data_IF_385495106670
#
_entry.id   IF_385495106670
#
_cell.length_a   1.000
_cell.length_b   1.000
_cell.length_c   1.000
_cell.angle_alpha   90.00
_cell.angle_beta   90.00
_cell.angle_gamma   90.00
#
_symmetry.space_group_name_H-M   'P 1'
#
loop_
_entity.id
_entity.type
_entity.pdbx_description
1 polymer ?
#
# COMPACT_ATOMS: atom_id res chain seq x y z
N UNK A 1 23.04 53.96 36.18
CA UNK A 1 22.49 55.30 37.22
C UNK A 1 20.59 54.57 37.26
N UNK A 2 19.82 54.59 38.02
CA UNK A 2 18.45 54.01 38.32
C UNK A 2 17.97 53.09 36.91
N UNK A 3 18.07 51.93 37.31
CA UNK A 3 16.50 51.23 38.27
C UNK A 3 15.27 51.68 38.15
N UNK A 4 14.36 50.79 37.47
CA UNK A 4 13.09 50.33 38.53
C UNK A 4 12.18 49.77 37.49
N UNK A 5 12.33 48.30 36.95
CA UNK A 5 11.32 47.37 37.92
C UNK A 5 9.71 47.59 38.59
N UNK A 6 8.65 46.91 37.99
CA UNK A 6 7.52 46.82 38.59
C UNK A 6 7.04 45.68 37.15
N UNK A 7 6.12 44.57 37.89
CA UNK A 7 6.14 43.77 38.87
C UNK A 7 4.65 43.84 38.88
N UNK A 8 3.77 42.67 38.08
CA UNK A 8 2.64 41.75 38.49
C UNK A 8 1.26 41.90 39.14
N UNK A 9 0.80 40.74 38.78
CA UNK A 9 -0.49 39.99 39.38
C UNK A 9 -1.98 40.29 38.59
N UNK A 10 -2.37 39.25 38.15
CA UNK A 10 -3.83 38.66 38.36
C UNK A 10 -5.05 39.23 39.02
N UNK A 11 -5.92 38.51 38.22
CA UNK A 11 -7.44 38.46 38.98
C UNK A 11 -8.34 38.87 37.66
N UNK A 12 -9.96 37.96 37.31
CA UNK A 12 -10.47 36.77 38.26
C UNK A 12 -11.58 36.72 37.44
N UNK A 13 -12.25 35.30 37.24
CA UNK A 13 -13.27 35.36 36.49
C UNK A 13 -14.86 35.92 36.95
N UNK A 14 -15.62 36.63 36.22
CA UNK A 14 -17.40 36.92 36.58
C UNK A 14 -18.29 36.41 35.52
N UNK A 15 -19.11 35.26 35.62
CA UNK A 15 -20.08 34.92 36.05
C UNK A 15 -21.08 35.92 35.67
N UNK A 16 -21.98 35.72 34.93
CA UNK A 16 -23.24 36.71 35.25
C UNK A 16 -24.11 36.02 33.94
N UNK A 17 -25.11 35.15 34.24
CA UNK A 17 -26.74 35.14 33.62
C UNK A 17 -27.38 36.20 33.71
N UNK A 18 -28.22 36.26 32.59
CA UNK A 18 -29.77 37.20 33.08
C UNK A 18 -30.43 36.84 31.53
N UNK A 19 -31.44 36.42 31.69
CA UNK A 19 -32.84 35.48 30.97
C UNK A 19 -33.46 36.69 30.41
N UNK A 20 -34.33 35.97 29.12
CA UNK A 20 -35.82 36.42 29.35
C UNK A 20 -35.85 37.42 28.34
N UNK A 21 -36.50 36.75 27.37
CA UNK A 21 -37.15 37.38 26.03
C UNK A 21 -38.23 36.20 24.93
N UNK A 22 -38.94 35.32 25.61
CA UNK A 22 -40.09 35.23 24.86
C UNK A 22 -40.41 35.74 23.72
N UNK A 23 -41.16 35.13 22.69
CA UNK A 23 -42.08 34.65 21.83
C UNK A 23 -42.42 33.76 20.85
N UNK A 24 -43.40 33.19 21.05
CA UNK A 24 -44.26 32.44 19.83
C UNK A 24 -43.78 31.69 18.82
N UNK A 25 -43.98 31.04 18.35
CA UNK A 25 -44.71 29.42 18.25
C UNK A 25 -44.73 28.82 16.85
N UNK A 26 -44.81 27.57 16.80
CA UNK A 26 -45.25 26.37 15.80
C UNK A 26 -44.83 25.38 16.42
N UNK A 27 -45.94 24.37 16.50
CA UNK A 27 -45.74 23.34 17.25
C UNK A 27 -46.09 21.90 15.37
N UNK A 28 -44.75 21.10 15.44
CA UNK A 28 -45.36 20.16 14.88
C UNK A 28 -44.46 18.45 15.43
N UNK A 29 -45.55 18.25 15.28
CA UNK A 29 -45.24 16.40 16.41
C UNK A 29 -44.25 15.75 15.87
N UNK A 30 -43.08 14.81 16.86
CA UNK A 30 -42.66 14.05 16.27
C UNK A 30 -43.25 12.54 17.02
N UNK A 31 -43.58 11.67 16.21
CA UNK A 31 -44.38 10.24 16.62
C UNK A 31 -43.12 9.25 16.27
N UNK A 32 -42.52 8.70 17.79
CA UNK A 32 -41.57 7.75 17.63
C UNK A 32 -42.25 6.53 18.05
N UNK A 33 -42.44 5.55 16.90
CA UNK A 33 -43.28 4.36 17.54
C UNK A 33 -41.49 3.78 18.07
N UNK A 34 -42.57 2.91 19.26
CA UNK A 34 -41.48 1.95 19.82
C UNK A 34 -41.61 0.84 19.72
N UNK A 35 -40.31 -0.11 18.75
CA UNK A 35 -40.01 -1.44 18.70
C UNK A 35 -39.77 -1.93 20.01
N UNK A 36 -40.84 -3.02 20.18
CA UNK A 36 -40.91 -4.25 21.26
C UNK A 36 -39.87 -4.92 20.95
N UNK A 37 -38.51 -5.12 21.36
CA UNK A 37 -37.90 -6.73 21.38
C UNK A 37 -38.11 -7.18 22.75
N UNK A 38 -38.68 -8.55 22.64
CA UNK A 38 -38.53 -9.38 23.66
C UNK A 38 -36.79 -10.14 24.31
N UNK A 39 -36.86 -9.95 25.68
CA UNK A 39 -35.60 -10.80 26.10
C UNK A 39 -36.00 -11.99 25.79
N UNK A 40 -34.87 -12.92 25.56
CA UNK A 40 -34.72 -14.44 26.60
C UNK A 40 -33.36 -14.33 27.33
N UNK A 41 -33.46 -14.63 28.73
CA UNK A 41 -32.63 -15.14 29.79
C UNK A 41 -32.73 -16.48 29.58
N UNK A 42 -31.01 -16.47 29.95
CA UNK A 42 -30.60 -17.78 30.94
C UNK A 42 -28.79 -17.56 30.65
N UNK A 43 -28.05 -17.20 31.79
CA UNK A 43 -28.67 -17.85 33.04
C UNK A 43 -27.37 -17.16 34.46
N UNK A 44 -27.22 -16.61 35.65
CA UNK A 44 -26.53 -16.33 35.83
C UNK A 44 -25.35 -17.15 36.66
N UNK A 45 -24.01 -17.21 37.04
CA UNK A 45 -23.45 -17.15 37.81
C UNK A 45 -22.28 -15.79 37.92
N UNK A 46 -22.28 -15.16 39.70
CA UNK A 46 -21.85 -14.58 40.15
C UNK A 46 -19.89 -15.12 40.05
N UNK A 47 -18.83 -14.44 40.71
CA UNK A 47 -18.64 -13.57 41.66
C UNK A 47 -17.02 -13.30 41.58
N UNK A 48 -17.43 -11.49 41.58
CA UNK A 48 -15.67 -10.51 42.00
C UNK A 48 -14.53 -10.22 41.22
N UNK A 49 -14.25 -9.52 40.55
CA UNK A 49 -13.29 -8.47 40.73
C UNK A 49 -11.86 -9.02 40.80
N UNK A 50 -10.83 -8.19 39.55
CA UNK A 50 -9.80 -7.93 39.86
C UNK A 50 -9.34 -6.96 38.71
N UNK A 51 -8.81 -5.95 39.08
CA UNK A 51 -8.45 -4.72 38.03
C UNK A 51 -6.97 -5.75 37.70
N UNK A 52 -7.42 -5.54 35.64
CA UNK A 52 -5.75 -5.08 35.28
C UNK A 52 -6.36 -4.68 33.65
N UNK A 53 -5.47 -3.89 33.42
CA UNK A 53 -5.47 -3.08 32.37
C UNK A 53 -4.65 -4.22 30.90
N UNK A 54 -5.57 -4.40 30.50
CA UNK A 54 -4.98 -5.29 28.80
C UNK A 54 -5.68 -4.77 27.31
N UNK A 55 -4.99 -4.26 26.82
CA UNK A 55 -5.73 -3.40 25.46
C UNK A 55 -5.51 -5.13 24.76
N UNK A 56 -7.04 -5.37 24.66
CA UNK A 56 -7.67 -6.69 24.35
C UNK A 56 -7.70 -6.38 22.86
N UNK A 57 -7.23 -6.63 21.80
CA UNK A 57 -7.09 -6.49 20.34
C UNK A 57 -7.93 -7.36 20.18
N UNK A 58 -9.57 -6.24 19.95
CA UNK A 58 -10.89 -7.46 19.37
C UNK A 58 -10.21 -8.34 17.95
N UNK A 59 -9.77 -9.24 17.95
CA UNK A 59 -9.58 -9.67 16.36
C UNK A 59 -11.10 -9.46 15.29
N UNK A 60 -11.23 -8.51 14.45
CA UNK A 60 -12.29 -8.41 13.82
C UNK A 60 -12.84 -9.64 13.52
N UNK A 61 -13.48 -10.75 13.81
CA UNK A 61 -14.22 -11.62 13.03
C UNK A 61 -15.85 -11.36 11.96
N UNK A 62 -16.30 -10.33 12.76
CA UNK A 62 -17.11 -10.00 11.43
C UNK A 62 -17.15 -9.44 10.25
N UNK A 63 -17.59 -10.70 9.69
CA UNK A 63 -17.80 -10.28 7.90
C UNK A 63 -18.76 -8.81 7.58
N UNK A 64 -18.50 -7.98 6.67
CA UNK A 64 -19.71 -7.29 6.83
C UNK A 64 -19.46 -5.59 7.23
N UNK A 65 -17.96 -5.68 8.01
CA UNK A 65 -17.90 -4.07 8.92
C UNK A 65 -16.86 -3.98 8.19
N UNK A 66 -16.80 -2.33 8.03
CA UNK A 66 -15.45 -1.76 7.39
C UNK A 66 -14.46 -2.25 8.37
N UNK A 67 -13.34 -2.28 7.77
CA UNK A 67 -12.20 -2.70 8.88
C UNK A 67 -11.67 -1.21 9.73
N UNK A 68 -11.87 -0.36 9.03
CA UNK A 68 -11.92 1.44 9.23
C UNK A 68 -12.70 1.91 8.63
N UNK A 69 -13.31 3.55 9.45
CA UNK A 69 -14.46 4.34 9.10
C UNK A 69 -13.49 5.33 7.71
N UNK A 70 -13.45 5.87 6.89
CA UNK A 70 -13.00 6.76 6.21
C UNK A 70 -13.16 7.98 6.77
N UNK A 71 -14.14 8.34 7.04
CA UNK A 71 -14.56 9.40 7.40
C UNK A 71 -13.59 10.18 8.25
N UNK A 72 -13.66 10.22 9.04
CA UNK A 72 -12.43 10.01 10.19
C UNK A 72 -10.82 10.39 9.59
N UNK A 73 -10.98 9.54 8.32
CA UNK A 73 -9.03 9.66 7.57
C UNK A 73 -8.40 10.67 7.31
N UNK A 74 -9.16 11.84 6.86
CA UNK A 74 -9.00 12.89 6.34
C UNK A 74 -9.59 14.41 6.93
N UNK A 75 -8.73 14.90 7.38
CA UNK A 75 -9.48 16.47 8.03
C UNK A 75 -9.80 17.47 6.24
N UNK A 76 -10.24 18.45 6.74
CA UNK A 76 -10.91 19.13 6.24
C UNK A 76 -9.63 20.21 4.93
N UNK A 77 -8.02 20.38 5.54
CA UNK A 77 -7.61 20.89 5.31
C UNK A 77 -6.82 19.99 4.50
N UNK A 78 -6.27 18.46 4.45
CA UNK A 78 -6.09 17.26 3.60
C UNK A 78 -7.12 17.46 2.08
N UNK A 79 -8.44 18.08 2.24
CA UNK A 79 -9.29 18.05 1.20
C UNK A 79 -9.09 19.16 0.65
N UNK A 80 -8.46 20.54 0.59
CA UNK A 80 -8.66 21.32 0.39
C UNK A 80 -7.49 21.34 -0.65
N UNK A 81 -7.99 21.29 -1.74
CA UNK A 81 -7.44 21.44 -3.35
C UNK A 81 -6.48 22.44 -3.90
N UNK A 82 -6.51 23.80 -3.22
CA UNK A 82 -5.79 24.99 -3.18
C UNK A 82 -4.83 25.76 -1.88
N UNK A 83 -3.97 26.32 -2.46
CA UNK A 83 -3.72 27.00 -1.49
C UNK A 83 -3.85 28.50 -1.48
N UNK A 84 -3.68 29.21 -0.25
CA UNK A 84 -3.93 30.56 -0.08
C UNK A 84 -2.65 31.09 -0.12
N UNK A 85 -2.80 32.00 -1.17
CA UNK A 85 -1.39 32.67 -1.60
C UNK A 85 -0.78 34.03 -1.34
N UNK A 86 -1.70 34.39 -0.45
CA UNK A 86 -2.11 35.93 -0.05
C UNK A 86 -0.21 36.43 0.86
N UNK A 87 -0.08 35.10 1.55
CA UNK A 87 1.51 35.43 2.60
C UNK A 87 2.26 34.36 2.36
N UNK A 88 2.00 33.98 0.49
CA UNK A 88 3.41 33.25 0.47
C UNK A 88 4.47 33.38 -0.04
N UNK A 89 5.72 32.81 0.03
CA UNK A 89 6.71 32.88 -0.56
C UNK A 89 6.99 32.27 -1.69
N UNK A 90 7.55 32.92 -2.61
CA UNK A 90 7.94 32.56 -4.05
C UNK A 90 9.63 32.48 -4.57
N UNK A 91 9.57 31.06 -4.78
CA UNK A 91 11.02 31.11 -5.32
C UNK A 91 10.73 30.25 -6.45
N UNK A 92 11.60 30.90 -7.55
CA UNK A 92 12.00 30.61 -8.82
C UNK A 92 13.35 29.90 -9.23
N UNK A 93 13.04 28.14 -9.41
CA UNK A 93 14.16 27.29 -8.86
C UNK A 93 15.67 27.83 -10.30
N UNK A 94 16.49 27.63 -9.71
CA UNK A 94 18.00 28.03 -10.64
C UNK A 94 18.72 27.26 -10.29
N UNK A 95 19.78 26.45 -11.34
CA UNK A 95 20.57 25.85 -11.44
C UNK A 95 21.77 25.61 -10.04
N UNK A 96 21.93 24.25 -9.49
CA UNK A 96 22.35 24.00 -7.83
C UNK A 96 22.22 25.50 -7.13
N UNK A 97 21.26 25.72 -7.01
CA UNK A 97 21.00 26.80 -5.54
C UNK A 97 19.45 25.73 -4.97
N UNK A 98 19.64 25.21 -3.75
CA UNK A 98 18.97 24.58 -2.83
C UNK A 98 18.17 25.44 -2.23
N UNK A 99 16.84 24.96 -1.66
CA UNK A 99 15.87 25.63 -1.40
C UNK A 99 16.12 25.28 0.04
N UNK A 100 15.79 26.03 1.20
CA UNK A 100 15.74 25.60 2.47
C UNK A 100 14.56 26.34 3.13
N UNK A 101 13.14 25.54 3.68
CA UNK A 101 11.97 25.68 4.50
C UNK A 101 12.38 25.62 5.90
N UNK A 102 12.50 26.49 6.56
CA UNK A 102 12.67 26.21 8.06
C UNK A 102 11.39 26.61 9.15
N UNK A 103 10.62 27.07 8.55
CA UNK A 103 9.42 27.98 9.48
C UNK A 103 7.78 27.45 8.42
N UNK A 104 6.94 27.56 9.46
CA UNK A 104 5.22 27.07 9.34
C UNK A 104 5.18 28.22 7.95
N UNK A 105 4.73 27.73 6.62
CA UNK A 105 4.14 29.02 6.17
C UNK A 105 3.97 28.32 4.39
N UNK A 106 3.51 29.13 3.45
CA UNK A 106 2.69 28.41 1.78
C UNK A 106 3.80 28.85 1.27
N UNK A 107 4.72 28.06 0.17
CA UNK A 107 6.09 27.85 -0.56
C UNK A 107 5.47 27.65 -1.54
N UNK A 108 5.63 28.75 -3.01
CA UNK A 108 5.41 28.63 -4.15
C UNK A 108 6.68 28.23 -4.74
N UNK A 109 6.58 27.59 -5.63
CA UNK A 109 8.15 26.40 -6.15
C UNK A 109 7.58 26.58 -7.83
N UNK A 110 8.95 27.77 -8.98
CA UNK A 110 8.27 27.48 -10.05
C UNK A 110 9.46 27.90 -11.44
N UNK A 111 9.92 26.65 -12.17
CA UNK A 111 10.34 27.53 -13.41
C UNK A 111 11.38 26.06 -13.15
N UNK A 112 12.13 26.08 -14.06
CA UNK A 112 12.99 24.64 -14.77
C UNK A 112 14.54 24.66 -13.85
N UNK A 113 15.05 23.65 -13.44
CA UNK A 113 16.40 23.75 -12.57
C UNK A 113 16.86 22.14 -12.81
N UNK A 114 18.47 22.67 -12.39
CA UNK A 114 18.66 21.46 -12.23
C UNK A 114 19.41 21.42 -10.84
N UNK A 115 19.76 20.49 -9.99
CA UNK A 115 20.59 19.78 -9.28
C UNK A 115 19.94 21.05 -7.84
N UNK A 116 18.65 20.94 -7.55
CA UNK A 116 18.26 21.65 -6.84
C UNK A 116 17.28 21.17 -5.44
N UNK A 117 17.16 20.88 -4.90
CA UNK A 117 16.56 20.53 -3.53
C UNK A 117 16.00 21.07 -3.16
N UNK A 118 14.63 21.28 -2.47
CA UNK A 118 13.80 21.80 -1.20
C UNK A 118 13.78 20.98 -0.11
N UNK A 119 14.22 21.70 0.71
CA UNK A 119 14.78 20.58 2.37
C UNK A 119 13.47 21.54 2.84
N UNK A 120 12.54 20.95 3.89
CA UNK A 120 12.29 21.28 4.80
C UNK A 120 12.84 20.36 6.00
N UNK A 121 13.13 21.74 6.77
CA UNK A 121 13.81 21.19 8.25
C UNK A 121 12.93 22.50 9.44
N UNK A 122 11.87 22.04 9.16
CA UNK A 122 10.79 22.93 10.05
C UNK A 122 10.45 22.61 11.80
N UNK A 123 9.73 23.28 12.33
CA UNK A 123 9.63 22.70 13.61
C UNK A 123 8.47 21.38 13.83
N UNK A 124 8.61 20.64 14.98
CA UNK A 124 7.89 19.56 15.00
C UNK A 124 6.34 19.58 15.07
N UNK A 125 5.99 20.53 15.37
CA UNK A 125 4.54 21.29 15.42
C UNK A 125 4.42 22.08 14.07
N UNK A 126 5.13 22.37 13.14
CA UNK A 126 5.46 23.34 11.77
C UNK A 126 4.34 22.82 10.85
N UNK A 127 3.83 23.38 10.07
CA UNK A 127 3.15 22.91 9.00
C UNK A 127 3.13 23.42 7.90
N UNK A 128 3.92 22.92 6.30
CA UNK A 128 4.53 23.41 5.47
C UNK A 128 3.54 23.33 4.64
N UNK A 129 3.37 24.14 3.65
CA UNK A 129 2.62 23.53 2.05
C UNK A 129 3.50 24.02 0.64
N UNK A 130 3.77 23.38 0.21
CA UNK A 130 5.02 23.42 -0.88
C UNK A 130 3.77 23.79 -1.72
N UNK A 131 4.01 25.05 -3.04
CA UNK A 131 2.80 24.75 -4.14
C UNK A 131 3.83 24.29 -5.62
N UNK A 132 3.62 23.58 -5.65
CA UNK A 132 4.41 23.16 -7.43
C UNK A 132 3.48 23.96 -8.37
N UNK A 133 4.08 25.18 -8.98
CA UNK A 133 3.23 26.14 -10.25
C UNK A 133 4.14 26.17 -11.21
N UNK A 134 4.09 24.57 -12.28
CA UNK A 134 5.20 24.88 -13.46
C UNK A 134 6.49 24.55 -13.30
N UNK A 135 6.85 24.20 -11.84
CA UNK A 135 7.99 23.16 -11.47
C UNK A 135 8.19 22.31 -12.87
N UNK A 136 10.16 22.56 -13.02
CA UNK A 136 10.39 21.10 -14.12
C UNK A 136 12.08 21.11 -13.12
N UNK A 137 12.11 20.38 -12.29
CA UNK A 137 13.44 20.06 -11.58
C UNK A 137 13.60 18.57 -11.43
N UNK A 138 15.45 18.07 -11.95
CA UNK A 138 15.89 17.28 -12.16
C UNK A 138 16.81 17.19 -11.02
N UNK A 139 17.19 16.39 -10.61
CA UNK A 139 18.57 15.58 -9.92
C UNK A 139 18.92 14.54 -9.95
N UNK A 140 20.41 14.57 -9.46
CA UNK A 140 21.18 13.06 -10.27
C UNK A 140 20.86 12.53 -9.00
N UNK A 141 21.04 12.49 -7.60
CA UNK A 141 21.40 11.44 -6.54
C UNK A 141 20.70 12.28 -5.25
N UNK A 142 19.77 13.43 -5.64
CA UNK A 142 19.36 13.38 -4.68
C UNK A 142 17.75 13.73 -4.21
N UNK A 143 17.07 13.83 -3.46
CA UNK A 143 15.46 13.87 -3.73
C UNK A 143 15.15 15.28 -3.91
N UNK A 144 14.15 15.42 -4.88
CA UNK A 144 14.04 16.94 -5.28
C UNK A 144 13.14 18.06 -4.02
N UNK A 145 12.17 17.16 -3.50
CA UNK A 145 11.48 17.58 -2.19
C UNK A 145 12.18 16.35 -1.08
N UNK A 146 12.80 17.21 -0.02
CA UNK A 146 13.49 16.50 1.02
C UNK A 146 12.81 17.01 2.30
N UNK A 147 12.24 16.27 3.37
CA UNK A 147 11.05 16.54 3.77
C UNK A 147 11.71 15.78 5.65
N UNK A 148 12.48 16.26 6.48
CA UNK A 148 13.50 16.17 6.98
C UNK A 148 12.91 16.10 8.64
N UNK A 149 11.66 17.08 8.72
CA UNK A 149 11.29 17.45 9.93
C UNK A 149 9.91 18.26 9.85
N UNK A 150 8.85 18.10 10.03
CA UNK A 150 7.67 19.03 10.31
C UNK A 150 6.77 18.23 10.66
N UNK A 151 5.50 18.72 11.94
CA UNK A 151 4.08 17.79 12.06
C UNK A 151 3.55 17.26 10.59
N UNK A 152 3.64 18.50 9.25
CA UNK A 152 2.67 18.00 8.31
C UNK A 152 3.30 18.64 7.19
N UNK A 153 3.77 17.99 6.07
CA UNK A 153 4.15 19.09 4.76
C UNK A 153 2.95 18.43 3.86
N UNK A 154 2.04 19.28 3.39
CA UNK A 154 1.21 19.55 1.88
C UNK A 154 2.11 20.12 0.81
N UNK A 155 1.76 19.02 -0.74
CA UNK A 155 2.49 19.45 -1.76
C UNK A 155 1.33 19.33 -2.55
N UNK A 156 1.01 20.75 -2.66
CA UNK A 156 0.17 21.06 -3.66
C UNK A 156 0.44 21.42 -4.87
N UNK A 157 -0.54 20.89 -6.40
CA UNK A 157 -0.36 20.80 -7.27
C UNK A 157 -0.99 22.11 -8.01
N UNK A 158 -0.49 22.56 -8.85
CA UNK A 158 -1.47 23.52 -9.80
C UNK A 158 -0.66 23.56 -10.84
N UNK A 159 -1.11 23.76 -12.38
CA UNK A 159 -0.61 23.51 -13.83
C UNK A 159 0.20 22.45 -14.00
N UNK A 160 1.48 22.22 -14.79
CA UNK A 160 2.16 20.87 -15.18
C UNK A 160 3.53 21.13 -14.31
N UNK A 161 3.46 20.21 -13.50
CA UNK A 161 4.87 19.50 -12.75
C UNK A 161 5.68 18.57 -13.36
N UNK A 162 6.99 18.83 -13.22
CA UNK A 162 7.85 17.43 -13.02
C UNK A 162 9.28 17.15 -12.49
N UNK A 163 9.08 16.47 -11.77
CA UNK A 163 10.29 16.30 -10.96
C UNK A 163 10.92 14.93 -10.85
N UNK A 164 12.54 14.96 -10.77
CA UNK A 164 12.74 13.94 -11.55
C UNK A 164 14.39 13.43 -10.29
N UNK A 165 14.66 11.93 -10.64
CA UNK A 165 15.80 12.00 -10.14
C UNK A 165 16.93 10.78 -11.00
N UNK A 166 17.82 11.17 -11.38
CA UNK A 166 18.34 10.44 -12.52
C UNK A 166 19.51 9.39 -12.16
N UNK A 167 20.31 9.31 -11.69
CA UNK A 167 21.01 9.11 -10.88
C UNK A 167 21.05 7.84 -9.92
N UNK A 168 21.86 7.69 -8.93
CA UNK A 168 21.98 6.83 -7.78
C UNK A 168 21.57 7.83 -6.63
N UNK A 169 20.49 7.42 -5.51
CA UNK A 169 20.56 7.85 -4.30
C UNK A 169 21.64 7.72 -3.88
N UNK A 170 21.65 9.34 -2.82
CA UNK A 170 22.68 9.47 -2.18
C UNK A 170 21.84 9.27 -0.47
N UNK A 171 22.26 8.65 0.32
CA UNK A 171 21.77 8.83 1.22
C UNK A 171 22.29 10.02 2.20
N UNK A 172 21.52 10.21 3.89
CA UNK A 172 21.45 11.68 4.34
C UNK A 172 21.84 10.80 5.78
N UNK A 173 23.31 10.45 6.16
CA UNK A 173 23.31 9.93 7.15
C UNK A 173 22.74 8.52 7.28
N UNK A 174 22.09 8.12 8.52
CA UNK A 174 21.40 6.90 8.60
C UNK A 174 20.00 6.76 7.93
N UNK A 175 19.57 7.74 6.85
CA UNK A 175 17.91 8.31 6.78
C UNK A 175 18.56 7.72 4.79
N UNK A 176 17.85 6.68 4.45
CA UNK A 176 17.84 6.30 2.86
C UNK A 176 16.72 7.38 1.95
N UNK A 177 17.70 8.35 1.76
CA UNK A 177 16.78 8.87 1.07
C UNK A 177 16.57 8.52 -0.63
N UNK A 178 15.66 7.88 -0.81
CA UNK A 178 15.65 6.83 -2.11
C UNK A 178 14.13 7.20 -2.98
N UNK A 179 13.67 8.28 -2.76
CA UNK A 179 12.72 9.08 -3.49
C UNK A 179 12.78 10.62 -3.95
N UNK A 180 12.07 10.61 -5.04
CA UNK A 180 12.00 11.96 -5.86
C UNK A 180 11.55 13.25 -4.57
N UNK A 181 10.82 12.79 -4.02
CA UNK A 181 9.59 13.42 -2.88
C UNK A 181 9.81 12.31 -2.12
N UNK A 182 10.87 12.84 -1.02
CA UNK A 182 11.12 11.61 0.25
C UNK A 182 10.65 12.50 1.74
N UNK A 183 9.87 11.98 2.64
CA UNK A 183 9.76 12.56 3.89
C UNK A 183 9.83 12.00 5.01
N UNK A 184 10.03 12.19 6.06
CA UNK A 184 10.76 11.49 7.27
C UNK A 184 9.55 11.48 8.50
N UNK A 185 8.47 12.43 8.04
CA UNK A 185 6.95 13.01 8.40
C UNK A 185 6.01 12.69 7.55
N UNK A 186 4.62 13.23 8.00
CA UNK A 186 3.29 13.07 7.61
C UNK A 186 3.22 13.93 6.12
N UNK A 187 3.21 13.45 4.83
CA UNK A 187 2.70 13.81 3.38
C UNK A 187 1.12 13.67 2.96
N UNK A 188 0.94 15.01 2.55
CA UNK A 188 -0.56 15.40 1.52
C UNK A 188 -0.12 15.65 -0.09
N UNK A 189 -0.79 14.80 -0.69
CA UNK A 189 -0.67 15.51 -1.89
C UNK A 189 -1.78 15.89 -2.01
N UNK A 190 -2.20 16.96 -2.77
CA UNK A 190 -3.42 17.50 -3.57
C UNK A 190 -3.20 18.36 -4.39
N UNK A 191 -4.18 19.06 -4.88
CA UNK A 191 -4.07 20.15 -6.10
C UNK A 191 -4.77 19.67 -7.36
N UNK A 192 -5.04 20.48 -7.99
CA UNK A 192 -5.81 20.63 -9.12
C UNK A 192 -4.90 20.27 -10.55
N UNK A 193 -3.64 20.51 -10.14
CA UNK A 193 -2.67 20.07 -11.51
C UNK A 193 -1.79 18.72 -11.86
N UNK A 194 -1.36 18.89 -12.02
CA UNK A 194 -0.67 17.52 -13.07
C UNK A 194 1.12 17.25 -12.52
N UNK A 195 1.84 16.48 -11.80
CA UNK A 195 2.74 15.91 -11.64
C UNK A 195 3.27 14.83 -12.30
N UNK A 196 4.66 15.46 -12.58
CA UNK A 196 5.59 14.13 -13.65
C UNK A 196 6.23 13.57 -12.58
N UNK A 197 6.69 11.93 -12.46
CA UNK A 197 7.74 12.02 -11.55
C UNK A 197 8.73 10.97 -12.36
N UNK A 198 9.93 10.68 -12.51
CA UNK A 198 10.47 9.83 -12.91
C UNK A 198 11.70 9.11 -11.94
N UNK A 199 11.90 8.59 -11.59
CA UNK A 199 12.78 7.94 -10.81
C UNK A 199 13.74 6.57 -10.75
N UNK A 200 15.33 6.49 -10.13
CA UNK A 200 15.48 5.73 -10.51
C UNK A 200 15.50 4.51 -9.20
N UNK A 201 14.49 4.99 -8.42
CA UNK A 201 14.45 3.97 -6.97
C UNK A 201 13.09 4.54 -7.18
N UNK A 202 12.57 4.53 -5.75
CA UNK A 202 11.27 5.03 -5.59
C UNK A 202 10.67 6.67 -5.96
N UNK A 203 9.27 6.29 -6.14
CA UNK A 203 8.47 7.52 -6.44
C UNK A 203 8.68 8.90 -5.64
N UNK A 204 7.90 8.40 -4.49
CA UNK A 204 7.43 8.81 -3.41
C UNK A 204 7.65 8.21 -2.09
N UNK A 205 8.13 8.26 -1.46
CA UNK A 205 8.42 7.70 -0.09
C UNK A 205 8.22 8.64 1.05
N UNK A 206 7.23 7.99 2.37
CA UNK A 206 6.85 8.73 3.64
C UNK A 206 7.06 7.62 4.58
N UNK A 207 7.73 8.11 5.49
CA UNK A 207 8.39 7.26 7.04
C UNK A 207 6.95 7.28 7.74
N UNK A 208 5.75 8.30 7.41
CA UNK A 208 4.40 7.90 8.18
C UNK A 208 3.14 8.27 7.54
N UNK A 209 2.08 8.69 7.77
CA UNK A 209 1.42 8.52 6.73
C UNK A 209 1.70 9.51 5.50
N UNK A 210 0.83 9.07 4.62
CA UNK A 210 1.01 9.48 3.10
C UNK A 210 0.03 9.79 2.96
N UNK A 211 -0.79 10.85 2.41
CA UNK A 211 -2.46 11.16 1.68
C UNK A 211 -2.44 11.68 0.57
N UNK A 212 -3.46 11.40 0.04
CA UNK A 212 -3.77 11.79 -1.77
C UNK A 212 -5.18 12.28 -1.75
N UNK A 213 -5.61 13.03 -2.06
CA UNK A 213 -6.89 14.18 -2.01
C UNK A 213 -7.13 14.35 -3.10
N UNK A 214 -6.26 15.08 -3.99
CA UNK A 214 -6.49 15.21 -5.77
C UNK A 214 -4.92 15.20 -6.26
N UNK A 215 -5.10 15.61 -7.50
CA UNK A 215 -4.22 15.72 -8.75
C UNK A 215 -4.28 14.92 -9.81
N UNK A 216 -3.35 14.94 -10.64
CA UNK A 216 -2.88 13.70 -11.11
C UNK A 216 -1.32 13.36 -11.52
N UNK A 217 -1.21 12.35 -11.42
CA UNK A 217 -0.01 11.53 -11.58
C UNK A 217 0.60 10.76 -12.32
N UNK A 218 1.44 11.29 -12.93
CA UNK A 218 2.33 10.29 -14.01
C UNK A 218 3.77 9.99 -13.13
N UNK A 219 3.83 8.61 -12.76
CA UNK A 219 4.94 8.03 -12.27
C UNK A 219 5.71 6.68 -13.14
N UNK A 220 6.82 7.07 -12.86
CA UNK A 220 8.08 6.20 -13.52
C UNK A 220 8.75 5.82 -12.21
N UNK A 221 8.93 4.34 -11.75
CA UNK A 221 10.32 4.12 -11.06
C UNK A 221 10.79 2.91 -11.24
N UNK A 222 11.85 2.86 -10.46
CA UNK A 222 12.47 1.34 -10.67
C UNK A 222 12.31 0.53 -9.21
N UNK A 223 12.15 1.06 -8.65
CA UNK A 223 11.68 0.38 -7.64
C UNK A 223 9.47 0.80 -6.99
N UNK A 224 9.38 1.16 -5.93
CA UNK A 224 7.39 1.33 -5.93
C UNK A 224 7.97 3.10 -5.98
N UNK A 225 6.24 2.95 -6.87
CA UNK A 225 6.07 4.33 -7.12
C UNK A 225 5.58 4.76 -5.98
N UNK A 226 4.69 4.36 -5.44
CA UNK A 226 4.41 5.52 -4.20
C UNK A 226 4.57 4.28 -2.41
N UNK A 227 4.83 4.23 -1.87
CA UNK A 227 5.58 3.99 -0.44
C UNK A 227 5.02 4.80 0.51
N UNK A 228 4.89 4.37 1.66
CA UNK A 228 4.31 4.58 2.98
C UNK A 228 4.72 3.84 4.10
N UNK A 229 5.37 3.80 5.19
CA UNK A 229 5.20 2.81 5.99
C UNK A 229 4.03 2.88 7.12
N UNK A 230 3.38 3.69 7.69
CA UNK A 230 2.13 3.55 8.42
C UNK A 230 1.15 3.51 7.58
N UNK A 231 0.68 4.37 6.25
CA UNK A 231 -0.73 3.80 5.55
C UNK A 231 0.07 5.23 4.40
N UNK A 232 -0.99 4.19 3.27
CA UNK A 232 -1.28 5.19 2.21
C UNK A 232 -2.84 5.23 2.32
N UNK A 233 -3.25 6.46 2.24
CA UNK A 233 -4.82 6.88 2.20
C UNK A 233 -5.13 7.85 0.70
N UNK A 234 -5.56 7.43 0.31
CA UNK A 234 -6.52 8.16 -1.21
C UNK A 234 -7.91 8.64 -1.20
N UNK A 235 -8.04 9.62 -1.07
CA UNK A 235 -9.67 9.67 -1.18
C UNK A 235 -9.90 10.38 -2.55
N UNK A 236 -8.73 10.99 -3.53
CA UNK A 236 -9.11 11.05 -4.88
C UNK A 236 -7.91 11.10 -5.92
N UNK A 237 -7.53 11.40 -7.44
CA UNK A 237 -7.00 11.33 -7.78
C UNK A 237 -6.85 10.85 -9.15
N UNK A 238 -5.94 11.16 -10.26
CA UNK A 238 -5.74 9.92 -11.38
C UNK A 238 -4.57 9.64 -11.68
N UNK A 239 -4.04 8.43 -11.67
CA UNK A 239 -3.04 7.83 -11.34
C UNK A 239 -2.69 7.38 -12.70
N UNK A 240 -1.39 7.42 -13.46
CA UNK A 240 -0.83 6.75 -14.22
C UNK A 240 0.58 6.16 -13.99
N UNK A 241 0.92 4.70 -13.62
CA UNK A 241 1.76 4.52 -12.99
C UNK A 241 2.55 3.24 -13.26
N UNK A 242 4.03 3.27 -13.52
CA UNK A 242 4.52 2.13 -14.73
C UNK A 242 5.82 2.04 -13.34
N UNK A 243 5.87 1.14 -12.66
CA UNK A 243 6.65 0.45 -11.70
C UNK A 243 7.32 -0.81 -11.91
N UNK A 244 8.62 -0.70 -11.34
CA UNK A 244 9.65 -1.82 -11.64
C UNK A 244 9.46 -2.53 -10.66
N UNK A 245 8.76 -1.97 -9.44
CA UNK A 245 8.82 -3.05 -8.21
C UNK A 245 6.96 -3.19 -7.83
N UNK A 246 6.24 -2.58 -6.84
CA UNK A 246 5.19 -1.95 -6.33
C UNK A 246 4.52 -0.95 -7.41
N UNK A 247 3.32 -0.59 -7.27
CA UNK A 247 2.29 0.55 -7.50
C UNK A 247 2.58 1.44 -6.35
N UNK A 248 1.74 0.72 -5.44
CA UNK A 248 1.44 1.47 -4.20
C UNK A 248 1.62 0.46 -2.94
N UNK A 249 2.50 0.70 -1.90
CA UNK A 249 3.05 -0.01 -1.23
C UNK A 249 2.95 0.09 0.19
N UNK A 250 2.60 -0.21 1.77
CA UNK A 250 2.84 0.02 2.68
C UNK A 250 3.02 -0.94 3.52
N UNK A 251 4.56 -0.55 4.32
CA UNK A 251 4.60 -1.54 5.42
C UNK A 251 5.31 -0.53 6.37
N UNK A 252 5.54 -1.20 7.25
CA UNK A 252 6.02 -0.69 8.85
C UNK A 252 7.01 -1.75 9.59
N UNK A 253 8.14 -1.69 9.25
CA UNK A 253 8.97 -2.52 9.82
C UNK A 253 8.82 -2.92 11.37
N UNK A 254 8.58 -1.66 12.18
CA UNK A 254 8.66 -1.80 13.49
C UNK A 254 7.52 -2.33 14.00
N UNK A 255 5.99 -2.46 13.42
CA UNK A 255 4.87 -2.18 13.65
C UNK A 255 3.84 -2.81 12.76
N UNK A 256 4.08 -4.03 12.76
CA UNK A 256 2.95 -4.45 11.71
C UNK A 256 1.43 -4.64 11.90
N UNK A 257 1.00 -4.08 12.42
CA UNK A 257 -0.45 -3.67 12.89
C UNK A 257 -0.65 -1.63 11.66
N UNK A 258 0.00 -1.37 11.31
CA UNK A 258 0.22 -0.23 10.07
C UNK A 258 0.47 -0.87 9.10
N UNK A 259 1.17 0.07 8.39
CA UNK A 259 1.51 -0.47 6.71
C UNK A 259 -0.14 -0.76 5.87
N UNK A 260 -1.26 0.24 6.13
CA UNK A 260 -2.69 -0.17 5.16
C UNK A 260 -2.53 0.92 4.34
N UNK A 261 -3.44 0.25 3.15
CA UNK A 261 -3.68 0.86 2.00
C UNK A 261 -5.33 0.86 2.34
N UNK A 262 -5.60 2.49 2.30
CA UNK A 262 -7.48 2.93 2.55
C UNK A 262 -7.24 3.52 1.11
N UNK A 263 -8.28 3.19 0.25
CA UNK A 263 -8.64 4.24 -1.20
C UNK A 263 -10.32 4.09 -1.38
N UNK A 264 -10.45 5.60 -0.76
CA UNK A 264 -11.83 5.64 -1.34
C UNK A 264 -12.70 6.28 -2.55
N UNK A 265 -12.09 6.64 -3.42
CA UNK A 265 -11.78 7.21 -4.24
C UNK A 265 -10.21 7.22 -5.38
N UNK A 266 -11.33 7.90 -6.65
CA UNK A 266 -9.74 8.04 -7.81
C UNK A 266 -9.89 7.20 -9.25
N UNK A 267 -9.36 7.25 -10.23
CA UNK A 267 -8.66 6.85 -11.13
C UNK A 267 -6.95 6.15 -11.22
N UNK A 268 -6.77 4.66 -11.54
CA UNK A 268 -5.66 4.01 -11.68
C UNK A 268 -5.18 3.95 -12.42
N UNK A 269 -4.34 3.74 -13.29
CA UNK A 269 -3.70 3.03 -14.60
C UNK A 269 -2.86 2.80 -13.90
N UNK A 270 -2.16 1.48 -13.69
CA UNK A 270 -0.72 0.58 -12.74
C UNK A 270 -0.69 -0.14 -14.15
N UNK A 271 0.55 -0.51 -14.11
CA UNK A 271 1.31 -1.03 -14.15
C UNK A 271 2.82 -1.90 -13.25
N UNK A 272 2.64 -2.40 -12.67
CA UNK A 272 3.85 -3.00 -11.15
C UNK A 272 3.95 -4.31 -12.18
N UNK A 273 5.60 -4.76 -11.53
CA UNK A 273 6.91 -5.69 -12.23
C UNK A 273 6.02 -6.59 -11.11
N UNK A 274 5.76 -6.16 -9.80
CA UNK A 274 5.41 -6.86 -8.76
C UNK A 274 4.09 -6.49 -8.50
N UNK A 275 3.76 -5.89 -7.20
CA UNK A 275 2.11 -5.80 -6.71
C UNK A 275 1.79 -4.49 -7.30
N UNK A 276 0.36 -4.74 -8.26
CA UNK A 276 -0.61 -3.22 -7.57
C UNK A 276 -0.84 -2.91 -7.15
N UNK A 277 -0.66 -3.12 -5.84
CA UNK A 277 -1.05 -2.56 -4.58
C UNK A 277 -1.19 -3.43 -3.61
N UNK A 278 -0.13 -3.12 -2.39
CA UNK A 278 0.32 -4.26 -1.76
C UNK A 278 0.30 -3.04 0.01
N UNK A 279 -0.54 -3.72 0.74
CA UNK A 279 -0.94 -2.86 2.26
C UNK A 279 -0.42 -4.13 3.08
N UNK A 280 0.70 -3.78 4.07
CA UNK A 280 1.13 -5.28 5.21
C UNK A 280 -0.17 -5.95 6.03
N UNK A 281 -0.52 -4.84 6.65
CA UNK A 281 -1.81 -5.17 7.36
C UNK A 281 -3.34 -5.78 6.63
N UNK A 282 -3.54 -4.14 6.24
CA UNK A 282 -5.00 -4.56 5.40
C UNK A 282 -4.90 -3.68 4.27
N UNK A 283 -5.87 -3.53 3.00
CA UNK A 283 -5.76 -3.06 1.94
C UNK A 283 -7.36 -2.68 1.70
N UNK A 284 -7.98 -1.24 2.07
CA UNK A 284 -9.75 -1.44 2.27
C UNK A 284 -10.02 -0.22 0.74
N UNK A 285 -10.64 -1.09 -0.05
CA UNK A 285 -11.40 0.21 -1.33
C UNK A 285 -13.12 -0.04 -1.25
N UNK A 286 -13.15 1.03 -1.17
CA UNK A 286 -14.24 1.94 -0.77
C UNK A 286 -15.06 2.47 -2.16
N UNK A 287 -14.47 2.42 -3.14
CA UNK A 287 -14.76 3.03 -4.60
C UNK A 287 -13.28 3.12 -5.27
N UNK A 288 -13.45 3.79 -6.83
CA UNK A 288 -13.02 3.67 -7.80
C UNK A 288 -12.83 3.41 -9.16
N UNK A 289 -11.94 4.00 -9.54
CA UNK A 289 -12.12 2.57 -10.71
C UNK A 289 -10.33 2.38 -11.26
N UNK A 290 -9.57 0.92 -11.25
CA UNK A 290 -8.91 0.51 -11.74
C UNK A 290 -8.57 -0.05 -13.08
N UNK A 291 -7.63 0.23 -13.26
CA UNK A 291 -6.66 -0.74 -14.16
C UNK A 291 -5.86 -1.01 -13.92
N UNK A 292 -5.41 -2.34 -13.53
CA UNK A 292 -4.09 -3.28 -12.99
C UNK A 292 -3.64 -4.12 -13.98
N UNK A 293 -2.23 -4.01 -14.14
CA UNK A 293 -1.40 -4.78 -15.06
C UNK A 293 0.17 -5.29 -13.77
N UNK A 294 -0.32 -6.84 -13.24
CA UNK A 294 1.03 -7.11 -12.51
C UNK A 294 1.56 -8.02 -12.04
N UNK A 295 2.14 -8.49 -11.16
CA UNK A 295 2.52 -10.22 -10.93
C UNK A 295 0.94 -10.21 -10.04
N UNK A 296 0.83 -10.01 -8.71
CA UNK A 296 -0.20 -9.74 -8.20
C UNK A 296 -1.04 -8.26 -8.13
N UNK A 297 -2.53 -8.60 -8.17
CA UNK A 297 -3.13 -7.69 -8.36
C UNK A 297 -3.82 -6.68 -6.94
N UNK A 298 -4.19 -7.06 -6.20
CA UNK A 298 -4.03 -6.50 -4.80
C UNK A 298 -3.92 -7.51 -3.93
N UNK A 299 -2.52 -6.98 -2.76
CA UNK A 299 -2.36 -8.41 -1.79
C UNK A 299 -2.10 -7.67 -0.15
N UNK A 300 -2.65 -8.11 0.19
CA UNK A 300 -2.35 -7.57 2.12
C UNK A 300 -2.87 -9.13 3.10
N UNK A 301 -2.58 -8.56 4.21
CA UNK A 301 -3.05 -9.71 5.06
C UNK A 301 -4.68 -9.30 5.73
N UNK A 302 -5.37 -8.76 5.24
CA UNK A 302 -6.77 -8.11 5.07
C UNK A 302 -6.96 -7.73 3.45
N UNK A 303 -7.43 -7.99 2.76
CA UNK A 303 -8.70 -7.54 1.79
C UNK A 303 -9.45 -7.25 1.79
N UNK A 304 -9.86 -6.18 1.91
CA UNK A 304 -11.53 -5.31 1.92
C UNK A 304 -11.98 -5.16 0.57
N UNK A 305 -12.59 -5.27 -0.09
CA UNK A 305 -13.65 -4.62 -1.37
C UNK A 305 -14.87 -3.62 -1.21
N UNK A 306 -15.22 -2.72 -0.80
CA UNK A 306 -16.49 -2.10 -0.38
C UNK A 306 -17.77 -2.09 -1.26
N UNK A 307 -16.46 -1.22 -2.48
CA UNK A 307 -17.12 -0.91 -3.96
C UNK A 307 -15.79 -0.66 -5.09
N UNK A 308 -16.41 -0.12 -5.91
CA UNK A 308 -15.09 0.39 -7.18
C UNK A 308 -15.64 -0.36 -8.35
N UNK A 309 -14.91 0.10 -9.64
CA UNK A 309 -14.60 -0.89 -10.87
C UNK A 309 -13.43 -1.33 -10.80
N UNK A 310 -13.21 -2.71 -11.06
CA UNK A 310 -11.39 -3.03 -10.81
C UNK A 310 -11.57 -3.47 -11.74
N UNK A 311 -10.58 -3.49 -12.76
CA UNK A 311 -9.96 -4.43 -13.73
C UNK A 311 -8.66 -4.97 -13.69
N UNK A 312 -8.09 -6.49 -13.14
CA UNK A 312 -7.44 -6.71 -12.94
C UNK A 312 -6.81 -7.44 -13.86
N UNK A 313 -5.21 -7.37 -14.44
CA UNK A 313 -4.89 -8.61 -14.89
C UNK A 313 -3.45 -8.90 -14.35
N UNK A 314 -3.30 -10.37 -13.65
CA UNK A 314 -2.03 -10.51 -12.94
C UNK A 314 -1.35 -11.79 -13.72
N UNK A 315 -0.13 -11.84 -13.22
CA UNK A 315 0.64 -13.28 -13.41
C UNK A 315 0.75 -14.06 -12.75
N UNK A 316 0.79 -13.67 -11.49
CA UNK A 316 0.52 -14.48 -10.10
C UNK A 316 -0.92 -14.90 -9.75
N UNK A 317 -1.04 -13.76 -8.68
CA UNK A 317 -3.09 -14.11 -8.33
C UNK A 317 -3.28 -12.74 -8.02
N UNK A 318 -4.59 -12.74 -8.59
CA UNK A 318 -5.20 -11.47 -8.98
C UNK A 318 -5.38 -11.00 -7.55
N UNK A 319 -5.85 -11.29 -6.49
CA UNK A 319 -6.81 -10.35 -5.44
C UNK A 319 -5.95 -12.10 -4.53
N UNK A 320 -5.00 -11.65 -3.61
CA UNK A 320 -3.80 -12.45 -2.67
C UNK A 320 -4.29 -11.53 -1.28
N UNK A 321 -4.94 -12.75 -0.25
CA UNK A 321 -4.56 -13.09 1.16
C UNK A 321 -3.74 -13.15 1.54
N UNK A 322 -2.62 -12.90 2.42
CA UNK A 322 -1.28 -13.78 3.05
C UNK A 322 -0.90 -13.28 3.97
N UNK A 323 -0.20 -14.01 5.19
CA UNK A 323 0.72 -13.58 6.45
C UNK A 323 1.62 -12.72 6.53
N UNK A 324 0.94 -11.90 5.98
CA UNK A 324 1.73 -10.59 6.68
C UNK A 324 2.22 -9.65 8.00
N UNK A 325 0.42 -9.29 8.35
CA UNK A 325 0.25 -9.30 9.34
C UNK A 325 -0.35 -9.78 11.19
N UNK A 326 0.66 -9.50 11.62
CA UNK A 326 0.10 -10.48 13.32
C UNK A 326 -1.36 -9.87 13.52
N UNK A 327 -1.32 -8.82 13.09
CA UNK A 327 -2.70 -7.50 13.67
C UNK A 327 -4.17 -8.03 13.17
N UNK A 328 -4.18 -8.93 11.67
CA UNK A 328 -5.32 -9.64 10.89
C UNK A 328 -4.91 -10.69 10.78
N UNK A 329 -5.98 -11.74 10.22
CA UNK A 329 -5.87 -12.82 9.82
C UNK A 329 -6.28 -13.03 8.22
N UNK A 330 -5.51 -13.64 7.28
CA UNK A 330 -5.83 -13.66 6.22
C UNK A 330 -7.40 -13.95 5.14
N UNK A 331 -7.82 -12.56 4.55
CA UNK A 331 -9.16 -12.39 4.58
C UNK A 331 -9.22 -11.92 3.06
N UNK A 332 -9.74 -12.40 2.24
CA UNK A 332 -10.66 -11.49 0.95
C UNK A 332 -12.05 -11.27 1.38
N UNK A 333 -12.40 -10.15 1.59
CA UNK A 333 -13.79 -9.99 1.44
C UNK A 333 -14.18 -8.83 0.15
N UNK A 334 -15.38 -9.40 0.09
CA UNK A 334 -15.68 -8.51 -1.11
C UNK A 334 -17.28 -8.18 -0.47
N UNK A 335 -17.41 -6.76 -0.56
CA UNK A 335 -19.03 -6.50 -0.37
C UNK A 335 -19.85 -5.91 -1.15
N UNK A 336 -19.35 -5.53 -2.43
CA UNK A 336 -19.76 -5.06 -3.48
C UNK A 336 -18.78 -4.45 -5.02
N UNK A 337 -19.19 -3.73 -5.48
CA UNK A 337 -18.04 -3.37 -7.08
C UNK A 337 -18.09 -4.26 -8.14
N UNK A 338 -18.11 -3.41 -9.17
CA UNK A 338 -17.95 -4.34 -10.46
C UNK A 338 -16.12 -4.90 -10.69
N UNK A 339 -15.86 -6.16 -10.50
CA UNK A 339 -14.16 -6.44 -10.68
C UNK A 339 -14.64 -7.77 -11.59
N UNK A 340 -13.45 -7.20 -12.42
CA UNK A 340 -12.81 -8.32 -13.71
C UNK A 340 -11.19 -8.67 -13.14
N UNK A 341 -11.46 -9.90 -12.99
CA UNK A 341 -10.39 -10.67 -12.97
C UNK A 341 -9.70 -11.81 -14.10
N UNK A 342 -8.21 -11.30 -14.88
CA UNK A 342 -7.59 -12.03 -15.66
C UNK A 342 -6.57 -12.63 -15.58
N UNK A 343 -6.70 -13.68 -15.10
CA UNK A 343 -5.14 -14.67 -14.74
C UNK A 343 -4.73 -14.87 -16.23
N UNK A 344 -3.40 -15.08 -16.01
CA UNK A 344 -2.19 -15.33 -16.96
C UNK A 344 -2.12 -16.93 -16.76
N UNK A 345 -1.24 -17.48 -17.53
CA UNK A 345 -0.81 -18.77 -17.43
C UNK A 345 0.02 -19.24 -16.42
N UNK A 346 -0.34 -20.47 -15.64
CA UNK A 346 0.33 -20.72 -13.95
C UNK A 346 -0.35 -21.16 -13.76
N UNK A 347 0.08 -21.57 -12.18
CA UNK A 347 0.07 -22.01 -10.99
C UNK A 347 -0.34 -20.81 -10.50
N UNK A 348 -1.58 -20.15 -10.46
CA UNK A 348 -1.95 -18.80 -10.61
C UNK A 348 -3.39 -19.02 -9.69
N UNK A 349 -4.14 -18.33 -8.98
CA UNK A 349 -5.79 -18.01 -8.34
C UNK A 349 -5.95 -16.93 -8.79
N UNK A 350 -7.25 -16.65 -9.04
CA UNK A 350 -8.14 -15.01 -9.56
C UNK A 350 -8.39 -14.40 -8.12
N UNK A 351 -8.67 -15.29 -6.79
CA UNK A 351 -8.46 -14.97 -5.43
C UNK A 351 -8.01 -15.86 -4.45
N UNK A 352 -6.64 -15.95 -3.96
CA UNK A 352 -6.22 -16.60 -3.23
C UNK A 352 -6.19 -16.03 -1.98
N UNK A 353 -6.57 -16.96 -0.89
CA UNK A 353 -6.41 -16.48 0.73
C UNK A 353 -5.70 -17.88 1.25
N UNK A 354 -4.99 -17.41 1.74
CA UNK A 354 -4.09 -18.19 3.16
C UNK A 354 -5.08 -18.09 4.82
N UNK A 355 -6.22 -17.76 4.58
CA UNK A 355 -7.09 -18.20 5.03
C UNK A 355 -8.43 -17.92 4.44
N UNK A 356 -9.42 -17.08 5.15
CA UNK A 356 -11.19 -16.88 3.88
C UNK A 356 -11.01 -15.79 2.82
N UNK A 357 -12.49 -16.53 1.89
CA UNK A 357 -13.04 -15.84 1.10
C UNK A 357 -14.58 -15.72 1.29
N UNK A 358 -14.59 -14.32 1.33
CA UNK A 358 -16.17 -13.88 1.75
C UNK A 358 -16.68 -13.08 0.46
N UNK A 359 -17.93 -13.31 -0.32
CA UNK A 359 -18.22 -12.62 -1.47
C UNK A 359 -19.70 -12.21 -0.89
N UNK A 360 -19.83 -11.50 -0.58
CA UNK A 360 -21.43 -10.55 -0.06
C UNK A 360 -21.81 -10.01 -0.91
N UNK A 361 -21.56 -9.37 -1.78
CA UNK A 361 -21.98 -8.27 -3.09
C UNK A 361 -20.78 -8.42 -4.28
N UNK A 362 -21.52 -7.95 -5.02
CA UNK A 362 -21.08 -7.28 -6.44
C UNK A 362 -21.25 -8.11 -7.52
N UNK A 363 -20.91 -7.70 -8.86
CA UNK A 363 -20.85 -8.36 -9.92
C UNK A 363 -19.08 -8.52 -10.30
N UNK A 364 -18.93 -9.93 -10.22
CA UNK A 364 -17.89 -10.25 -10.33
C UNK A 364 -17.23 -11.41 -11.52
N UNK A 365 -16.64 -11.48 -12.56
CA UNK A 365 -16.04 -11.91 -13.23
C UNK A 365 -14.62 -12.20 -13.46
N UNK A 366 -14.19 -13.67 -13.51
CA UNK A 366 -13.20 -14.40 -13.26
C UNK A 366 -12.73 -14.72 -14.83
N UNK A 367 -11.83 -14.54 -15.41
CA UNK A 367 -11.13 -15.45 -16.18
C UNK A 367 -9.84 -16.21 -15.69
N UNK A 368 -9.77 -17.32 -15.74
CA UNK A 368 -8.69 -17.88 -14.85
C UNK A 368 -8.49 -19.81 -14.83
N UNK A 369 -7.35 -20.08 -14.99
CA UNK A 369 -7.65 -22.12 -14.87
C UNK A 369 -7.83 -21.88 -13.46
N UNK A 370 -7.28 -21.41 -12.33
CA UNK A 370 -7.61 -22.02 -10.82
C UNK A 370 -8.49 -20.02 -10.55
N UNK A 371 -9.95 -20.18 -10.05
CA UNK A 371 -10.86 -19.03 -9.62
C UNK A 371 -10.66 -18.84 -7.83
N UNK A 372 -10.53 -19.73 -7.49
CA UNK A 372 -10.56 -19.23 -5.88
C UNK A 372 -9.55 -20.65 -5.30
N UNK A 373 -8.66 -20.28 -4.76
CA UNK A 373 -7.95 -20.85 -3.60
C UNK A 373 -7.95 -20.26 -2.29
N UNK A 374 -8.13 -21.18 -1.07
CA UNK A 374 -8.25 -20.81 0.22
C UNK A 374 -8.07 -21.72 1.27
N UNK A 375 -7.11 -21.59 2.54
CA UNK A 375 -6.92 -22.43 3.17
C UNK A 375 -8.32 -23.04 4.58
N UNK A 376 -8.71 -21.43 4.43
CA UNK A 376 -9.88 -21.65 5.73
C UNK A 376 -11.51 -21.74 4.96
N UNK A 377 -12.33 -20.93 5.29
CA UNK A 377 -13.92 -21.31 4.49
C UNK A 377 -13.97 -20.27 3.34
N UNK A 378 -15.23 -20.37 2.52
CA UNK A 378 -15.31 -19.88 1.60
C UNK A 378 -16.81 -19.63 1.88
N UNK A 379 -17.17 -18.30 0.95
CA UNK A 379 -18.73 -18.31 1.42
C UNK A 379 -18.78 -17.37 -0.04
N UNK A 380 -20.19 -18.01 -0.99
CA UNK A 380 -21.10 -16.68 -1.46
C UNK A 380 -22.32 -16.68 -0.97
N UNK A 381 -22.20 -15.52 0.03
CA UNK A 381 -23.57 -15.02 0.64
C UNK A 381 -24.65 -14.06 -0.24
N UNK A 382 -23.65 -13.46 -1.28
CA UNK A 382 -24.55 -12.34 -2.50
C UNK A 382 -23.80 -12.11 -3.49
N UNK A 383 -24.47 -11.36 -4.05
CA UNK A 383 -23.31 -10.92 -5.74
C UNK A 383 -23.98 -12.02 -6.44
N UNK A 384 -23.03 -11.33 -7.72
CA UNK A 384 -23.11 -12.38 -8.91
C UNK A 384 -21.87 -12.71 -9.57
N UNK A 385 -21.36 -14.02 -8.92
CA UNK A 385 -19.98 -14.14 -9.66
C UNK A 385 -19.92 -15.27 -11.08
N UNK A 386 -18.88 -15.04 -11.79
CA UNK A 386 -18.93 -15.73 -13.15
C UNK A 386 -17.60 -16.28 -13.38
N UNK A 387 -17.31 -17.45 -13.79
CA UNK A 387 -16.01 -17.87 -13.85
C UNK A 387 -16.30 -18.26 -15.22
N UNK A 388 -15.31 -18.07 -16.04
CA UNK A 388 -14.99 -18.43 -17.25
C UNK A 388 -16.84 -18.49 -18.48
N UNK A 389 -17.02 -17.29 -18.18
CA UNK A 389 -18.83 -17.51 -18.96
C UNK A 389 -19.42 -18.00 -18.04
N UNK A 390 -19.14 -18.85 -17.15
CA UNK A 390 -20.20 -19.93 -16.31
C UNK A 390 -20.67 -19.00 -14.61
N UNK A 391 -21.57 -18.53 -14.57
CA UNK A 391 -22.18 -18.45 -13.86
C UNK A 391 -22.55 -19.74 -12.69
N UNK A 392 -21.26 -19.13 -11.04
CA UNK A 392 -21.22 -20.10 -10.00
C UNK A 392 -22.54 -19.75 -9.00
N UNK A 393 -22.54 -20.89 -7.95
CA UNK A 393 -23.59 -20.65 -7.22
C UNK A 393 -23.29 -21.14 -5.86
N UNK A 394 -22.01 -21.16 -5.60
CA UNK A 394 -20.64 -21.54 -4.79
C UNK A 394 -19.03 -21.22 -5.08
N UNK A 395 -18.56 -21.24 -3.77
CA UNK A 395 -17.02 -21.19 -4.18
C UNK A 395 -16.72 -22.20 -3.67
N UNK A 396 -15.64 -22.99 -5.08
CA UNK A 396 -14.62 -24.16 -4.51
C UNK A 396 -13.76 -24.18 -4.63
N UNK A 397 -12.58 -24.76 -4.09
CA UNK A 397 -11.48 -24.62 -3.98
C UNK A 397 -10.95 -25.43 -4.99
N UNK A 398 -9.99 -24.81 -5.63
CA UNK A 398 -9.39 -25.06 -6.81
C UNK A 398 -8.23 -26.72 -6.81
N UNK A 399 -7.52 -27.10 -5.33
CA UNK A 399 -7.52 -28.21 -5.13
C UNK A 399 -8.08 -29.49 -4.71
N UNK A 400 -9.69 -29.05 -5.12
CA UNK A 400 -10.48 -29.90 -4.63
C UNK A 400 -10.49 -31.04 -5.86
N UNK A 401 -9.89 -30.55 -7.35
CA UNK A 401 -9.88 -31.13 -8.63
C UNK A 401 -8.81 -32.51 -8.95
N UNK A 402 -8.04 -32.51 -7.99
CA UNK A 402 -6.69 -33.33 -8.12
C UNK A 402 -7.13 -34.98 -7.95
N UNK A 403 -8.26 -35.38 -7.76
CA UNK A 403 -8.99 -36.64 -7.44
C UNK A 403 -8.44 -37.53 -8.82
N UNK A 404 -7.17 -38.33 -8.73
CA UNK A 404 -6.71 -39.72 -9.17
C UNK A 404 -7.74 -40.20 -9.64
N UNK A 405 -8.11 -40.06 -11.38
CA UNK A 405 -8.30 -41.25 -12.06
C UNK A 405 -7.40 -42.11 -12.29
N UNK A 406 -7.55 -42.94 -11.16
CA UNK A 406 -7.26 -44.46 -11.07
C UNK A 406 -8.53 -45.64 -11.91
N UNK A 407 -7.92 -45.42 -13.16
CA UNK A 407 -9.06 -46.52 -13.77
C UNK A 407 -8.34 -47.66 -13.12
N UNK A 408 -8.91 -48.00 -12.41
CA UNK A 408 -8.79 -49.52 -11.81
C UNK A 408 -9.28 -50.52 -12.61
N UNK A 409 -8.53 -50.87 -13.74
CA UNK A 409 -8.60 -51.93 -14.70
C UNK A 409 -7.81 -52.80 -13.66
N UNK A 410 -8.65 -54.21 -13.33
CA UNK A 410 -8.54 -55.66 -13.24
C UNK A 410 -8.89 -56.33 -14.59
N UNK A 411 -7.67 -56.83 -14.59
CA UNK A 411 -7.15 -58.17 -15.82
C UNK A 411 -6.53 -59.32 -14.39
N UNK A 412 -6.23 -60.70 -15.09
CA UNK A 412 -5.61 -61.26 -14.40
C UNK A 412 -4.52 -62.14 -14.50
N UNK A 413 -3.73 -62.24 -13.88
CA UNK A 413 -2.98 -63.32 -13.90
C UNK A 413 -1.48 -63.86 -15.20
N UNK A 414 -0.34 -63.89 -15.27
CA UNK A 414 0.56 -64.93 -15.59
C UNK A 414 1.73 -64.47 -15.13
N UNK A 415 2.08 -65.78 -14.77
CA UNK A 415 4.19 -66.11 -14.13
C UNK A 415 4.47 -66.04 -15.07
N UNK A 416 5.98 -65.96 -14.42
CA UNK A 416 7.61 -66.06 -14.79
C UNK A 416 8.09 -65.33 -15.63
N UNK A 417 9.26 -65.28 -15.03
CA UNK A 417 11.23 -64.50 -15.68
C UNK A 417 11.52 -63.97 -14.58
N UNK A 418 12.48 -64.73 -13.99
CA UNK A 418 13.47 -64.15 -13.10
C UNK A 418 14.64 -63.37 -14.16
N UNK A 419 15.72 -62.31 -12.65
CA UNK A 419 16.14 -61.90 -13.10
C UNK A 419 17.29 -60.57 -12.31
N UNK A 420 18.52 -60.81 -12.00
CA UNK A 420 18.79 -60.93 -10.99
C UNK A 420 20.02 -59.47 -10.74
N UNK A 421 20.04 -59.15 -9.34
CA UNK A 421 21.13 -58.44 -9.22
C UNK A 421 22.16 -57.71 -9.20
N UNK A 422 22.80 -56.97 -8.73
CA UNK A 422 23.88 -55.85 -9.01
C UNK A 422 25.02 -55.50 -9.44
N UNK A 423 25.50 -54.68 -9.18
CA UNK A 423 26.53 -53.54 -9.96
C UNK A 423 27.74 -54.26 -9.32
N UNK A 424 28.90 -54.62 -9.41
CA UNK A 424 29.76 -53.39 -9.22
C UNK A 424 30.64 -52.69 -10.17
N UNK A 425 31.26 -51.53 -10.38
CA UNK A 425 32.35 -50.55 -9.91
C UNK A 425 34.04 -51.07 -11.36
N UNK A 426 34.19 -50.06 -11.90
CA UNK A 426 35.70 -50.55 -12.57
C UNK A 426 36.49 -49.60 -13.37
N UNK A 427 37.06 -48.45 -13.34
CA UNK A 427 37.85 -47.57 -14.00
C UNK A 427 38.48 -48.44 -15.22
N UNK A 428 39.07 -47.34 -15.79
CA UNK A 428 40.20 -47.20 -16.47
C UNK A 428 40.54 -47.02 -18.29
N UNK A 429 41.03 -46.12 -18.66
CA UNK A 429 41.61 -45.70 -20.03
C UNK A 429 42.14 -44.43 -20.14
N UNK A 430 43.34 -44.49 -20.21
CA UNK A 430 44.38 -43.40 -20.33
C UNK A 430 44.44 -42.85 -22.34
N UNK A 431 45.63 -41.62 -22.66
CA UNK A 431 46.10 -41.43 -23.29
C UNK A 431 45.35 -40.17 -24.22
N UNK A 432 46.31 -39.25 -24.70
CA UNK A 432 47.67 -38.66 -24.51
C UNK A 432 47.70 -37.23 -24.99
N UNK A 433 48.99 -36.54 -24.68
CA UNK A 433 49.44 -35.45 -25.62
C UNK A 433 49.24 -34.00 -25.79
N UNK A 434 49.96 -33.18 -24.81
CA UNK A 434 51.03 -32.34 -25.65
C UNK A 434 50.63 -31.08 -26.70
N UNK A 435 51.09 -29.89 -26.49
CA UNK A 435 52.17 -29.42 -25.91
C UNK A 435 52.35 -27.82 -25.11
N UNK A 436 53.83 -27.93 -24.29
CA UNK A 436 53.67 -26.58 -23.52
C UNK A 436 54.00 -25.59 -24.12
N UNK A 437 53.88 -24.19 -23.33
CA UNK A 437 54.58 -22.70 -23.87
C UNK A 437 54.86 -21.87 -22.92
N UNK A 438 55.86 -21.75 -21.73
CA UNK A 438 56.82 -20.68 -21.33
C UNK A 438 55.69 -19.31 -20.43
N UNK A 439 55.98 -19.48 -19.37
CA UNK A 439 55.65 -18.29 -18.19
C UNK A 439 57.26 -17.04 -18.43
N UNK A 440 56.90 -16.06 -18.47
CA UNK A 440 57.73 -15.50 -17.18
C UNK A 440 56.91 -14.29 -16.35
N UNK A 441 57.67 -14.62 -14.99
CA UNK A 441 57.28 -13.30 -13.98
C UNK A 441 56.47 -11.94 -13.96
N UNK A 442 56.04 -11.99 -12.75
CA UNK A 442 55.78 -10.46 -12.08
C UNK A 442 54.76 -9.98 -12.10
N UNK A 443 53.61 -9.49 -11.11
CA UNK A 443 52.98 -8.64 -11.47
C UNK A 443 51.42 -9.02 -10.48
N UNK A 444 51.89 -8.30 -8.38
CA UNK A 444 50.69 -8.38 -8.24
C UNK A 444 49.45 -8.55 -7.92
N UNK A 445 48.74 -8.97 -7.13
CA UNK A 445 47.41 -9.46 -7.12
C UNK A 445 46.96 -8.08 -5.57
N UNK A 446 45.55 -7.53 -5.64
CA UNK A 446 44.61 -8.23 -4.81
C UNK A 446 43.40 -8.61 -5.56
N UNK A 447 42.50 -9.23 -5.30
CA UNK A 447 41.34 -10.35 -4.72
C UNK A 447 39.91 -9.91 -4.88
N UNK A 448 39.97 -9.76 -6.36
CA UNK A 448 38.04 -9.52 -6.71
C UNK A 448 37.98 -11.03 -7.03
N UNK A 449 36.36 -11.09 -5.97
CA UNK A 449 35.75 -12.13 -5.70
C UNK A 449 34.62 -12.18 -5.54
N UNK A 450 33.46 -11.15 -5.80
CA UNK A 450 31.64 -12.01 -5.51
C UNK A 450 31.55 -11.99 -7.20
N UNK A 451 31.33 -12.99 -7.26
CA UNK A 451 30.26 -13.30 -8.64
C UNK A 451 28.70 -13.30 -7.95
N UNK A 452 27.95 -13.42 -9.01
CA UNK A 452 26.58 -12.61 -8.38
C UNK A 452 25.71 -14.19 -8.45
N UNK A 453 25.25 -14.51 -7.13
CA UNK A 453 24.37 -14.95 -6.67
C UNK A 453 23.10 -14.61 -7.50
N UNK A 454 21.71 -14.85 -8.51
CA UNK A 454 21.20 -15.98 -8.34
C UNK A 454 20.05 -16.01 -7.63
N UNK A 455 19.34 -15.93 -9.48
CA UNK A 455 17.76 -15.59 -9.41
C UNK A 455 16.81 -16.77 -8.47
N UNK A 456 16.16 -16.58 -7.17
CA UNK A 456 15.89 -17.48 -6.51
C UNK A 456 14.62 -17.21 -5.99
N UNK A 457 13.35 -17.80 -7.41
CA UNK A 457 12.00 -18.00 -6.99
C UNK A 457 11.57 -18.43 -5.72
N UNK A 458 11.05 -17.66 -4.59
CA UNK A 458 10.59 -18.42 -3.98
C UNK A 458 9.24 -19.40 -4.13
N UNK A 459 9.56 -20.37 -3.95
CA UNK A 459 9.04 -21.72 -4.28
C UNK A 459 7.91 -21.55 -2.96
N UNK A 460 6.42 -21.13 -3.16
CA UNK A 460 5.73 -22.08 -2.14
C UNK A 460 6.10 -23.43 -1.16
N UNK A 461 6.69 -23.79 -0.52
CA UNK A 461 6.67 -24.88 0.33
C UNK A 461 5.27 -25.37 1.77
N UNK A 462 4.42 -26.01 1.67
CA UNK A 462 4.14 -27.36 2.55
C UNK A 462 4.08 -28.41 2.01
N UNK A 463 4.49 -29.18 2.72
CA UNK A 463 5.31 -29.31 3.85
C UNK A 463 6.87 -29.42 3.48
#
# INVERSE_FOLDING_TARGET
>A
MKTSKTVKIFCAALLSASMIGCTASAQEENTNTELNIQEITSGESTDTAASNTQDTVTVQTASGTLITDGASLFTDRDNAQTADLSEAVTYTVTDNQDISITEAGVYVIKGTAKEVTITVEAGDEDKVQIVLDGADITNTDVPVIYVKNADKVFVTTTGDNTLKVTGTFTADGDTNTDAVIFSKDDLVLNGTGSLTIESTDNGISSHDDLKITGGTYTITSASDAIEANDSILINNGTFTINSKKDALHAENEDDDSQGYIYISGGTFNITASDDGIQGTSFTQIDGGTFTINAAEGIEATYVQINDGKISVSASDDGINASNKSTAYTPVIEINGGDITVKMGSGDTDALDANGSIYINGGTIDITAQFAFDYDGKAELNGGTVTVNGTQVTSITNSMMGGGFGGHGGQMPGGESGDGAWQRPDGNSGMNGEGPQGEMPSDGQMPSDGQRPGGFGGHGHGRP
#
